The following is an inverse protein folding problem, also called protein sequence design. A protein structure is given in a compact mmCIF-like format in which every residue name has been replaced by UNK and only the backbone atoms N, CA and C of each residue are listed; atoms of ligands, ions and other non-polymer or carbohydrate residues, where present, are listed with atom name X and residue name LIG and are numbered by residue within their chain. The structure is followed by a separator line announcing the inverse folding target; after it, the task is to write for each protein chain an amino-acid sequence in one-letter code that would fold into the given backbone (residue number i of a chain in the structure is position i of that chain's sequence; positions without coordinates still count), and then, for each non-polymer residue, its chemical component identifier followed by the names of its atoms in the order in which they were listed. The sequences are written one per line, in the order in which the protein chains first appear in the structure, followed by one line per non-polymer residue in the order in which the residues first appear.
data_IF_554932528230
#
_entry.id   IF_554932528230
#
_cell.length_a   1.000
_cell.length_b   1.000
_cell.length_c   1.000
_cell.angle_alpha   90.00
_cell.angle_beta   90.00
_cell.angle_gamma   90.00
#
_symmetry.space_group_name_H-M   'P 1'
#
loop_
_entity.id
_entity.type
_entity.pdbx_description
1 polymer ?
#
# COMPACT_ATOMS: atom_id res chain seq x y z
N UNK A 1 11.03 -6.80 16.33
CA UNK A 1 10.57 -6.07 14.67
C UNK A 1 11.77 -5.96 13.80
N UNK A 2 12.65 -5.23 14.66
CA UNK A 2 13.70 -4.77 13.55
C UNK A 2 14.30 -6.47 13.48
N UNK A 3 14.49 -7.68 13.41
CA UNK A 3 15.24 -8.80 13.37
C UNK A 3 14.05 -9.03 12.05
N UNK A 4 12.58 -8.95 12.15
CA UNK A 4 12.15 -9.41 10.73
C UNK A 4 12.14 -8.76 10.04
N UNK A 5 12.11 -7.14 9.97
CA UNK A 5 12.49 -6.25 8.98
C UNK A 5 14.21 -6.50 8.37
N UNK A 6 14.96 -6.80 8.90
CA UNK A 6 16.26 -7.64 8.55
C UNK A 6 16.36 -8.63 7.92
N UNK A 7 15.34 -9.55 8.43
CA UNK A 7 15.02 -10.53 7.45
C UNK A 7 15.13 -10.75 5.93
N UNK A 8 13.98 -9.89 6.30
CA UNK A 8 12.96 -9.72 4.85
C UNK A 8 14.20 -9.24 4.11
N UNK A 9 14.52 -7.58 3.97
CA UNK A 9 15.45 -7.03 3.52
C UNK A 9 16.49 -8.15 3.03
N UNK A 10 17.18 -8.37 3.60
CA UNK A 10 18.31 -9.37 3.44
C UNK A 10 17.76 -10.65 2.37
N UNK A 11 16.56 -11.36 2.88
CA UNK A 11 15.52 -12.33 1.49
C UNK A 11 15.74 -11.45 0.55
N UNK A 12 14.72 -10.10 0.12
CA UNK A 12 14.68 -9.77 -0.69
C UNK A 12 16.05 -9.02 -1.72
N UNK A 13 17.00 -9.35 -0.93
CA UNK A 13 18.22 -8.32 -1.49
C UNK A 13 17.73 -6.84 -1.52
N UNK A 14 16.93 -5.84 -0.57
CA UNK A 14 16.77 -4.93 -0.17
C UNK A 14 17.53 -4.49 0.69
N UNK A 15 17.74 -3.32 0.93
CA UNK A 15 17.94 -2.87 2.72
C UNK A 15 16.46 -2.06 3.10
N UNK A 16 16.99 -2.72 4.19
CA UNK A 16 15.30 -2.02 5.33
C UNK A 16 14.29 -0.83 4.97
N UNK A 17 15.08 0.26 4.39
CA UNK A 17 14.40 1.61 3.67
C UNK A 17 14.09 1.34 2.84
N UNK A 18 14.39 0.73 1.59
CA UNK A 18 13.32 0.36 0.17
C UNK A 18 12.56 -0.57 0.55
N UNK A 19 12.28 -1.09 2.27
CA UNK A 19 11.04 -1.97 2.68
C UNK A 19 10.38 -0.74 2.66
N UNK A 20 10.53 0.35 3.09
CA UNK A 20 9.38 0.92 4.26
C UNK A 20 9.15 2.34 2.53
N UNK A 21 10.30 2.33 1.84
CA UNK A 21 9.82 3.43 0.47
C UNK A 21 8.92 2.32 -0.22
N UNK A 22 9.06 1.16 -0.36
CA UNK A 22 8.48 0.42 -1.32
C UNK A 22 6.42 0.47 -0.67
N UNK A 23 6.30 0.47 0.71
CA UNK A 23 5.04 0.37 0.99
C UNK A 23 4.53 1.94 0.85
N UNK A 24 5.78 3.22 0.86
CA UNK A 24 4.88 4.18 1.02
C UNK A 24 4.85 4.70 0.03
N UNK A 25 5.12 3.88 -1.16
CA UNK A 25 4.81 3.94 -2.70
C UNK A 25 3.56 3.38 -3.17
N UNK A 26 2.75 2.59 -2.41
CA UNK A 26 1.56 2.60 -2.83
C UNK A 26 0.77 3.62 -2.56
N UNK A 27 0.50 4.55 -1.52
CA UNK A 27 0.04 5.60 -1.37
C UNK A 27 0.24 6.71 -2.48
N UNK A 28 1.36 6.55 -2.68
CA UNK A 28 2.21 7.81 -3.55
C UNK A 28 1.40 7.64 -5.32
N UNK A 29 1.31 6.58 -5.76
CA UNK A 29 0.71 5.85 -6.86
C UNK A 29 -0.68 6.32 -7.09
N UNK A 30 -1.18 5.68 -5.75
CA UNK A 30 -2.72 6.35 -5.70
C UNK A 30 -2.83 7.71 -6.13
N UNK A 31 -2.49 8.62 -4.95
CA UNK A 31 -2.24 10.28 -5.46
C UNK A 31 -1.86 10.83 -6.90
N UNK A 32 -1.26 10.03 -7.32
CA UNK A 32 -0.40 10.49 -8.92
C UNK A 32 -1.67 9.78 -10.26
N UNK A 33 -2.43 8.81 -9.58
CA UNK A 33 -3.27 8.46 -10.25
C UNK A 33 -4.96 9.74 -10.07
N UNK A 34 -5.15 10.21 -8.89
CA UNK A 34 -5.87 11.07 -8.50
C UNK A 34 -5.60 12.35 -9.12
N UNK A 35 -4.34 12.59 -9.08
CA UNK A 35 -3.81 14.07 -9.68
C UNK A 35 -3.89 14.18 -11.02
N UNK A 36 -4.05 13.10 -11.85
CA UNK A 36 -4.45 13.07 -13.55
C UNK A 36 -5.77 13.16 -13.69
N UNK A 37 -6.60 12.88 -12.89
CA UNK A 37 -8.40 13.11 -13.14
C UNK A 37 -8.77 12.07 -13.79
N UNK A 38 -7.76 11.18 -13.80
CA UNK A 38 -7.87 9.69 -14.96
C UNK A 38 -8.80 8.51 -14.15
N UNK A 39 -9.06 8.90 -12.39
CA UNK A 39 -10.17 7.85 -11.58
C UNK A 39 -10.66 8.21 -10.65
N UNK A 40 -11.59 8.12 -10.21
CA UNK A 40 -12.54 8.34 -9.71
C UNK A 40 -12.37 7.73 -8.06
N UNK A 41 -12.01 6.36 -8.14
CA UNK A 41 -11.69 5.52 -6.98
C UNK A 41 -10.48 4.62 -7.71
N UNK A 42 -10.01 4.37 -6.06
CA UNK A 42 -8.63 3.36 -6.10
C UNK A 42 -8.78 2.17 -5.03
N UNK A 43 -8.87 0.97 -5.13
CA UNK A 43 -8.60 0.03 -4.21
C UNK A 43 -6.85 -0.53 -4.15
N UNK A 44 -6.33 -0.48 -2.58
CA UNK A 44 -5.08 -0.65 -2.69
C UNK A 44 -5.11 -2.62 -2.60
N UNK A 45 -4.86 -3.28 -2.95
CA UNK A 45 -4.82 -4.66 -2.62
C UNK A 45 -3.29 -5.43 -2.73
N UNK A 46 -3.55 -5.34 -0.82
CA UNK A 46 -1.85 -5.89 -1.02
C UNK A 46 -2.16 -7.02 0.54
N UNK A 47 -0.87 -7.87 0.63
CA UNK A 47 -0.95 -8.62 2.07
C UNK A 47 -0.16 -8.02 3.01
N UNK A 48 0.32 -6.58 2.86
CA UNK A 48 0.54 -6.28 4.41
C UNK A 48 -0.13 -4.70 4.36
N UNK A 49 -0.96 -5.10 6.06
CA UNK A 49 -2.06 -4.56 6.40
C UNK A 49 -1.90 -3.57 6.91
N UNK A 50 -0.60 -3.18 7.35
CA UNK A 50 0.08 -1.87 7.89
C UNK A 50 0.21 -0.62 6.48
N UNK A 51 0.82 -1.58 5.57
CA UNK A 51 1.32 -0.66 4.19
C UNK A 51 0.14 -0.78 3.96
N UNK A 52 -1.12 -1.13 3.84
CA UNK A 52 -2.25 -1.12 3.03
C UNK A 52 -3.22 -0.10 3.93
N UNK A 53 -3.54 0.13 5.06
CA UNK A 53 -3.91 0.79 6.28
C UNK A 53 -3.11 2.00 6.03
N UNK A 54 -2.01 2.46 6.12
CA UNK A 54 -0.91 3.46 5.63
C UNK A 54 -1.34 4.17 5.07
N UNK A 55 -1.17 3.68 3.47
CA UNK A 55 -1.77 4.04 2.27
C UNK A 55 -3.43 4.96 2.31
N UNK A 56 -4.26 4.05 2.51
CA UNK A 56 -5.47 4.68 2.89
C UNK A 56 -6.06 5.64 3.75
N UNK A 57 -4.90 6.03 4.78
CA UNK A 57 -4.84 7.29 5.46
C UNK A 57 -4.21 8.54 5.30
N UNK A 58 -2.88 7.83 4.40
CA UNK A 58 -2.18 9.21 4.26
C UNK A 58 -2.80 9.67 3.00
N UNK A 59 -3.70 9.01 2.11
CA UNK A 59 -4.26 9.14 1.33
C UNK A 59 -5.56 9.79 1.27
N UNK A 60 -6.07 9.55 2.19
CA UNK A 60 -7.67 10.52 2.74
C UNK A 60 -7.01 11.59 2.82
N UNK A 61 -6.31 11.80 4.10
CA UNK A 61 -5.59 13.20 4.54
C UNK A 61 -5.45 13.95 3.52
N UNK A 62 -5.17 13.76 2.08
CA UNK A 62 -4.44 14.64 0.83
C UNK A 62 -6.46 14.87 0.30
N UNK A 63 -7.54 14.62 1.05
CA UNK A 63 -8.71 14.98 0.60
C UNK A 63 -9.72 14.09 -0.11
N UNK A 64 -8.86 12.80 -0.05
CA UNK A 64 -9.36 11.76 -1.20
C UNK A 64 -10.02 11.08 -0.31
N UNK A 65 -10.54 11.46 0.40
CA UNK A 65 -11.67 10.61 1.63
C UNK A 65 -12.94 9.90 0.69
N UNK A 66 -13.07 8.45 1.33
CA UNK A 66 -14.10 7.89 0.38
C UNK A 66 -14.21 7.33 -1.18
N UNK A 67 -12.55 8.01 -1.63
CA UNK A 67 -12.05 7.16 -2.57
C UNK A 67 -11.04 6.75 -2.92
N UNK A 68 -10.21 5.75 -1.81
CA UNK A 68 -9.48 4.70 -1.24
C UNK A 68 -9.94 4.09 -0.56
N UNK A 69 -9.76 2.76 -1.26
CA UNK A 69 -9.85 1.45 -0.29
C UNK A 69 -8.47 0.60 0.13
N UNK A 70 -8.71 -0.17 0.78
CA UNK A 70 -7.66 -1.29 1.50
C UNK A 70 -8.56 -2.82 1.08
N UNK A 71 -7.92 -3.36 0.76
CA UNK A 71 -8.91 -5.04 0.81
C UNK A 71 -7.67 -5.60 0.92
N UNK A 72 -7.03 -7.02 1.76
CA UNK A 72 -6.48 -7.44 1.96
C UNK A 72 -6.03 -8.60 0.96
N UNK A 73 -4.53 -9.06 0.45
CA UNK A 73 -4.47 -9.69 -0.87
C UNK A 73 -5.18 -11.27 -0.48
N UNK A 74 -4.96 -11.66 1.03
CA UNK A 74 -5.62 -13.21 0.97
C UNK A 74 -6.71 -13.27 0.61
N UNK A 75 -7.83 -12.24 1.49
CA UNK A 75 -8.96 -12.21 1.23
C UNK A 75 -9.79 -12.24 -0.59
N UNK A 76 -9.25 -11.17 -1.10
CA UNK A 76 -9.47 -10.87 -2.45
C UNK A 76 -9.19 -11.80 -3.13
N UNK A 77 -7.96 -13.39 -2.89
CA UNK A 77 -7.61 -14.39 -3.50
C UNK A 77 -9.03 -15.39 -3.38
N UNK A 78 -8.94 -15.14 -1.98
CA UNK A 78 -10.02 -16.40 -1.54
C UNK A 78 -11.44 -15.77 -2.26
N UNK A 79 -11.51 -14.60 -2.16
CA UNK A 79 -13.24 -14.21 -2.78
C UNK A 79 -13.18 -14.37 -4.90
N UNK A 80 -11.80 -14.73 -5.46
CA UNK A 80 -12.10 -14.77 -6.58
C UNK A 80 -11.69 -16.12 -7.19
N UNK A 81 -11.19 -16.84 -6.46
CA UNK A 81 -10.64 -18.45 -6.76
C UNK A 81 -11.98 -19.48 -6.11
#
# INVERSE_FOLDING_TARGET
MDDIRTYIANSSNHNENEIEKADTALGAVAIELFQRDEINHVCIVTTDIDAGEGSVNAVAAQGYQDRIYFENGFDFITRIT
#
